data_IF_591039975832
#
_entry.id   IF_591039975832
#
_cell.length_a   1.000
_cell.length_b   1.000
_cell.length_c   1.000
_cell.angle_alpha   90.00
_cell.angle_beta   90.00
_cell.angle_gamma   90.00
#
_symmetry.space_group_name_H-M   'P 1'
#
loop_
_entity.id
_entity.type
_entity.pdbx_description
1 polymer ?
#
# COMPACT_ATOMS: atom_id res chain seq x y z
N UNK A 1 1.62 -20.60 -9.75
CA UNK A 1 2.74 -19.05 -9.53
C UNK A 1 3.78 -19.07 -10.14
N UNK A 2 3.73 -19.33 -12.37
CA UNK A 2 4.89 -18.98 -12.89
C UNK A 2 4.04 -18.11 -13.96
N UNK A 3 3.17 -17.51 -14.37
CA UNK A 3 2.17 -16.85 -14.95
C UNK A 3 2.92 -15.62 -14.87
N UNK A 4 3.26 -15.02 -13.35
CA UNK A 4 3.87 -13.26 -13.18
C UNK A 4 5.44 -13.19 -12.93
N UNK A 5 5.80 -14.25 -14.42
CA UNK A 5 7.79 -13.86 -14.07
C UNK A 5 7.57 -12.31 -14.55
N UNK A 6 8.81 -11.29 -14.37
CA UNK A 6 8.81 -10.42 -14.79
C UNK A 6 9.55 -10.35 -16.14
N UNK A 7 9.83 -11.35 -16.57
CA UNK A 7 10.25 -11.55 -18.43
C UNK A 7 8.91 -11.86 -19.27
N UNK A 8 7.83 -12.17 -18.57
CA UNK A 8 6.95 -12.77 -19.54
C UNK A 8 6.51 -11.64 -20.40
N UNK A 9 6.40 -11.84 -22.09
CA UNK A 9 6.22 -10.87 -23.09
C UNK A 9 4.45 -10.71 -22.90
N UNK A 10 4.02 -10.89 -22.00
CA UNK A 10 2.44 -11.08 -21.89
C UNK A 10 2.23 -9.73 -20.69
N UNK A 11 3.24 -9.24 -20.20
CA UNK A 11 3.48 -8.36 -19.08
C UNK A 11 3.73 -7.31 -19.56
N UNK A 12 4.55 -7.37 -20.77
CA UNK A 12 5.00 -6.41 -21.74
C UNK A 12 3.67 -5.64 -22.63
N UNK A 13 3.06 -6.59 -23.10
CA UNK A 13 2.35 -6.62 -23.94
C UNK A 13 1.00 -5.50 -23.11
N UNK A 14 0.63 -6.05 -21.97
CA UNK A 14 -0.10 -5.44 -21.37
C UNK A 14 0.17 -4.02 -20.59
N UNK A 15 1.47 -3.89 -20.73
CA UNK A 15 1.98 -2.60 -19.84
C UNK A 15 1.14 -1.26 -21.83
N UNK A 16 2.10 -2.11 -22.51
CA UNK A 16 1.96 -1.32 -23.71
C UNK A 16 0.22 -0.89 -23.96
N UNK A 17 -0.33 -1.91 -23.90
CA UNK A 17 -2.13 -2.05 -24.22
C UNK A 17 -2.39 -0.83 -22.89
N UNK A 18 -1.97 -1.01 -21.71
CA UNK A 18 -2.63 0.13 -20.76
C UNK A 18 -2.00 1.63 -20.80
N UNK A 19 -0.79 1.82 -21.64
CA UNK A 19 -0.15 2.87 -22.00
C UNK A 19 -0.74 3.60 -22.93
N UNK A 20 -1.36 2.68 -24.34
CA UNK A 20 -2.10 3.11 -25.23
C UNK A 20 -3.30 3.52 -25.53
N UNK A 21 -4.05 2.89 -24.45
CA UNK A 21 -4.99 3.62 -24.27
C UNK A 21 -5.60 3.96 -23.19
N UNK A 22 -4.81 4.49 -22.30
CA UNK A 22 -4.51 5.76 -21.23
C UNK A 22 -4.37 7.24 -21.77
N UNK A 23 -3.21 6.83 -22.82
CA UNK A 23 -2.97 7.96 -24.03
C UNK A 23 -4.08 8.10 -24.74
N UNK A 24 -4.66 7.12 -25.63
CA UNK A 24 -5.86 7.52 -26.69
C UNK A 24 -6.84 7.83 -25.72
N UNK A 25 -7.47 7.79 -24.73
CA UNK A 25 -8.35 8.27 -23.81
C UNK A 25 -7.86 9.62 -23.07
N UNK A 26 -7.06 9.96 -22.60
CA UNK A 26 -6.74 10.88 -22.36
C UNK A 26 -6.60 12.27 -23.80
N UNK A 27 -6.32 11.69 -25.07
CA UNK A 27 -6.22 12.43 -26.40
C UNK A 27 -7.99 12.78 -26.79
N UNK A 28 -8.57 11.81 -26.75
CA UNK A 28 -10.11 12.05 -27.02
C UNK A 28 -10.75 13.08 -25.95
N UNK A 29 -9.87 14.07 -25.23
CA UNK A 29 -11.09 15.34 -24.48
C UNK A 29 -10.87 16.20 -25.15
N UNK A 30 -12.20 16.72 -25.40
CA UNK A 30 -12.35 18.67 -26.05
C UNK A 30 -11.71 19.88 -25.03
N UNK A 31 -10.52 20.45 -25.57
CA UNK A 31 -9.84 21.29 -24.58
C UNK A 31 -10.66 22.37 -24.02
N UNK A 32 -12.04 22.53 -24.38
CA UNK A 32 -12.82 23.68 -23.47
C UNK A 32 -13.40 23.22 -22.24
N UNK A 33 -12.93 24.38 -21.42
CA UNK A 33 -13.21 24.23 -19.92
C UNK A 33 -13.70 25.93 -19.26
N UNK A 34 -15.01 25.59 -19.97
CA UNK A 34 -15.86 26.81 -19.32
C UNK A 34 -17.30 25.63 -18.47
N UNK A 35 -17.23 25.97 -16.80
CA UNK A 35 -18.67 25.41 -15.83
C UNK A 35 -18.05 24.54 -15.13
N UNK A 36 -18.45 24.35 -14.40
CA UNK A 36 -17.92 23.53 -12.96
C UNK A 36 -19.16 22.28 -12.82
N UNK A 37 -20.06 22.36 -13.96
CA UNK A 37 -21.26 21.07 -14.38
C UNK A 37 -20.55 19.81 -15.50
N UNK A 38 -19.58 20.95 -16.17
CA UNK A 38 -19.29 19.88 -17.05
C UNK A 38 -17.99 19.37 -16.79
N UNK A 39 -17.45 19.57 -15.63
CA UNK A 39 -15.85 19.35 -15.24
C UNK A 39 -16.39 17.48 -14.49
N UNK A 40 -17.97 17.96 -13.61
CA UNK A 40 -18.02 16.28 -13.28
C UNK A 40 -18.24 15.31 -14.50
N UNK A 41 -19.17 15.74 -15.60
CA UNK A 41 -19.48 14.98 -16.70
C UNK A 41 -18.43 14.48 -17.68
N UNK A 42 -17.70 15.51 -17.91
CA UNK A 42 -16.67 15.02 -18.45
C UNK A 42 -15.29 13.95 -17.74
N UNK A 43 -15.64 13.83 -16.27
CA UNK A 43 -14.26 13.17 -15.66
C UNK A 43 -15.16 12.18 -15.51
N UNK A 44 -16.55 11.44 -15.46
CA UNK A 44 -17.02 10.15 -14.78
C UNK A 44 -16.32 9.05 -15.27
N UNK A 45 -15.76 8.86 -16.77
CA UNK A 45 -15.17 7.87 -16.96
C UNK A 45 -14.04 7.97 -15.97
N UNK A 46 -13.15 8.79 -15.75
CA UNK A 46 -11.77 8.50 -15.15
C UNK A 46 -11.95 7.73 -13.66
N UNK A 47 -13.15 8.57 -12.90
CA UNK A 47 -13.37 7.87 -11.93
C UNK A 47 -13.90 6.38 -11.86
N UNK A 48 -14.46 6.33 -12.64
CA UNK A 48 -14.88 4.61 -12.85
C UNK A 48 -13.92 4.29 -13.74
N UNK A 49 -12.97 4.44 -14.27
CA UNK A 49 -11.49 3.54 -14.66
C UNK A 49 -10.99 3.91 -12.84
N UNK A 50 -10.63 4.57 -12.43
CA UNK A 50 -9.72 4.57 -10.98
C UNK A 50 -10.52 3.43 -10.29
N UNK A 51 -11.88 3.42 -10.07
CA UNK A 51 -12.46 2.66 -8.62
C UNK A 51 -11.91 1.18 -9.38
N UNK A 52 -12.13 1.03 -10.59
CA UNK A 52 -11.74 -0.62 -11.29
C UNK A 52 -10.61 -0.78 -11.21
N UNK A 53 -9.48 0.32 -11.25
CA UNK A 53 -8.31 -0.31 -11.13
C UNK A 53 -7.63 0.07 -9.92
N UNK A 54 -7.96 0.84 -8.93
CA UNK A 54 -7.99 0.72 -7.23
C UNK A 54 -8.49 -0.27 -6.49
N UNK A 55 -9.93 -0.78 -7.03
CA UNK A 55 -10.18 -2.37 -6.63
C UNK A 55 -9.78 -3.40 -7.08
N UNK A 56 -9.24 -4.02 -8.08
CA UNK A 56 -8.32 -4.89 -8.97
C UNK A 56 -6.73 -4.63 -8.80
N UNK A 57 -6.05 -3.59 -8.36
CA UNK A 57 -5.15 -3.21 -7.16
C UNK A 57 -4.94 -3.91 -5.74
N UNK A 58 -6.17 -3.31 -5.50
CA UNK A 58 -6.37 -3.79 -4.09
C UNK A 58 -6.33 -5.25 -3.68
N UNK A 59 -7.36 -5.90 -4.74
CA UNK A 59 -7.52 -7.50 -4.48
C UNK A 59 -5.74 -8.01 -4.82
N UNK A 60 -5.01 -7.59 -5.76
CA UNK A 60 -3.43 -7.97 -6.02
C UNK A 60 -2.60 -7.93 -4.67
N UNK A 61 -2.89 -6.33 -4.31
CA UNK A 61 -2.15 -6.33 -2.94
C UNK A 61 -2.52 -7.29 -1.72
N UNK A 62 -3.96 -6.90 -1.44
CA UNK A 62 -4.37 -7.99 -0.29
C UNK A 62 -3.97 -9.32 -0.89
N UNK A 63 -4.17 -10.09 -1.74
CA UNK A 63 -2.93 -11.63 -1.99
C UNK A 63 -1.64 -11.35 -1.64
N UNK A 64 -0.85 -10.59 -1.69
CA UNK A 64 0.49 -10.89 -1.74
C UNK A 64 0.79 -10.72 -0.46
N UNK A 65 -0.14 -9.50 0.35
CA UNK A 65 0.32 -8.95 1.94
C UNK A 65 -0.43 -10.48 2.69
N UNK A 66 -1.35 -10.79 2.49
CA UNK A 66 -2.05 -12.63 3.11
C UNK A 66 -1.16 -13.67 2.96
N UNK A 67 -0.43 -13.72 2.05
CA UNK A 67 0.99 -14.86 2.16
C UNK A 67 1.94 -14.64 2.99
N UNK A 68 2.22 -13.51 3.29
CA UNK A 68 3.55 -12.50 3.89
C UNK A 68 3.16 -13.04 5.19
N UNK A 69 1.91 -12.60 5.98
CA UNK A 69 1.43 -12.68 7.06
C UNK A 69 1.01 -13.99 7.77
N UNK A 70 0.48 -15.36 6.92
CA UNK A 70 -0.07 -16.15 6.87
C UNK A 70 0.69 -17.93 6.48
N UNK A 71 2.01 -17.68 5.80
CA UNK A 71 2.77 -18.08 5.60
C UNK A 71 3.49 -19.18 6.19
N UNK A 72 4.01 -18.78 7.37
CA UNK A 72 4.43 -19.65 8.40
C UNK A 72 3.57 -20.51 9.16
N UNK A 73 2.26 -19.50 9.67
CA UNK A 73 1.00 -20.88 10.35
C UNK A 73 0.38 -21.48 9.21
N UNK A 74 0.81 -21.31 7.52
CA UNK A 74 -0.14 -22.50 7.17
C UNK A 74 0.77 -23.47 6.39
N UNK A 75 2.06 -23.24 6.41
CA UNK A 75 3.40 -23.75 6.14
C UNK A 75 3.12 -24.69 7.30
N UNK A 76 3.25 -24.66 8.52
CA UNK A 76 3.71 -25.20 9.91
C UNK A 76 2.66 -26.63 10.02
N UNK A 77 1.38 -25.83 9.21
CA UNK A 77 -0.09 -26.83 9.57
C UNK A 77 -0.74 -26.32 10.71
N UNK A 78 -0.21 -25.32 11.27
CA UNK A 78 -0.74 -24.63 12.40
C UNK A 78 -2.31 -24.03 12.02
N UNK A 79 -2.60 -24.15 11.33
CA UNK A 79 -3.93 -23.34 10.85
C UNK A 79 -4.15 -23.94 8.87
N UNK A 80 -5.30 -23.99 8.77
CA UNK A 80 -6.35 -24.54 7.31
C UNK A 80 -6.02 -23.44 6.60
N UNK A 81 -5.45 -23.61 5.34
CA UNK A 81 -5.72 -22.65 3.95
C UNK A 81 -7.11 -21.89 4.14
N UNK A 82 -8.10 -22.21 4.43
CA UNK A 82 -9.92 -21.87 4.10
C UNK A 82 -9.87 -20.99 5.49
N UNK A 83 -9.26 -21.31 6.90
CA UNK A 83 -9.44 -20.37 8.00
C UNK A 83 -8.14 -19.09 7.82
N UNK A 84 -7.08 -19.39 7.18
CA UNK A 84 -6.14 -18.21 7.04
C UNK A 84 -6.68 -17.26 6.11
N UNK A 85 -7.82 -17.85 4.79
CA UNK A 85 -8.50 -16.44 3.92
C UNK A 85 -9.05 -16.07 4.91
N UNK A 86 -10.49 -16.71 5.50
CA UNK A 86 -11.29 -15.74 6.43
C UNK A 86 -11.19 -14.99 7.40
N UNK A 87 -9.86 -15.49 8.35
CA UNK A 87 -9.40 -14.83 9.21
C UNK A 87 -8.38 -13.30 8.61
N UNK A 88 -7.72 -13.41 7.30
CA UNK A 88 -7.22 -12.73 6.59
C UNK A 88 -7.86 -11.73 5.99
N UNK A 89 -9.17 -11.70 5.70
CA UNK A 89 -10.16 -11.20 5.21
C UNK A 89 -10.81 -10.14 6.43
N UNK A 90 -10.97 -10.49 7.49
CA UNK A 90 -11.23 -9.73 8.11
C UNK A 90 -10.42 -9.02 9.00
N UNK A 91 -8.81 -9.18 9.78
CA UNK A 91 -8.12 -8.87 10.16
C UNK A 91 -7.53 -7.38 9.08
N UNK A 92 -7.46 -8.17 7.47
CA UNK A 92 -6.54 -6.96 6.90
C UNK A 92 -7.81 -5.63 6.51
N UNK A 93 -8.38 -6.06 6.62
CA UNK A 93 -9.79 -5.24 6.02
C UNK A 93 -10.05 -4.35 7.34
N UNK A 94 -10.15 -4.44 8.98
CA UNK A 94 -10.17 -3.70 9.93
C UNK A 94 -8.67 -3.02 10.00
N UNK A 95 -7.12 -3.73 9.79
CA UNK A 95 -6.18 -2.69 9.87
C UNK A 95 -6.19 -1.77 8.78
N UNK A 96 -6.41 -1.81 7.48
CA UNK A 96 -6.74 -0.75 6.56
C UNK A 96 -7.82 0.09 7.12
N UNK A 97 -8.69 0.04 7.62
CA UNK A 97 -9.72 0.74 7.85
C UNK A 97 -8.82 1.77 9.53
N UNK A 98 -8.47 1.07 10.56
CA UNK A 98 -8.09 1.73 11.72
C UNK A 98 -6.75 2.02 11.27
N UNK A 99 -5.90 1.80 10.36
CA UNK A 99 -4.27 2.52 10.71
C UNK A 99 -3.95 2.91 9.43
N UNK A 100 -4.78 2.72 7.83
CA UNK A 100 -4.65 2.96 6.67
C UNK A 100 -4.33 4.24 6.00
N UNK A 101 -4.93 5.01 6.46
CA UNK A 101 -5.42 6.77 7.02
C UNK A 101 -3.48 7.18 7.02
N UNK A 102 -3.02 6.80 7.56
CA UNK A 102 -1.35 7.26 8.33
C UNK A 102 -1.07 7.30 6.41
N UNK A 103 -0.77 6.21 6.23
CA UNK A 103 0.40 5.60 4.88
C UNK A 103 -0.58 6.06 3.72
N UNK A 104 -1.95 6.72 4.26
CA UNK A 104 -2.68 7.21 2.56
C UNK A 104 -2.15 8.99 2.92
N UNK A 105 -1.94 9.01 3.61
CA UNK A 105 -1.46 10.79 4.15
C UNK A 105 0.13 10.96 3.07
N UNK A 106 0.90 9.80 3.97
CA UNK A 106 2.15 10.20 3.28
C UNK A 106 2.43 9.81 1.84
N UNK A 107 1.50 9.59 1.39
CA UNK A 107 1.45 8.61 -0.42
C UNK A 107 0.56 10.24 -1.03
N UNK A 108 0.12 10.63 -0.56
CA UNK A 108 -0.61 11.72 -1.11
C UNK A 108 -0.25 13.60 -0.63
N UNK A 109 0.34 13.36 0.53
CA UNK A 109 0.88 14.56 1.25
C UNK A 109 1.96 14.96 1.55
N UNK A 110 2.98 13.73 0.96
CA UNK A 110 4.47 14.12 1.84
C UNK A 110 5.27 13.62 0.92
N UNK A 111 4.71 13.19 -0.48
CA UNK A 111 5.88 13.17 -1.54
C UNK A 111 5.65 14.23 -2.85
N UNK A 112 4.42 14.47 -3.32
CA UNK A 112 3.82 15.55 -3.89
C UNK A 112 3.80 16.88 -3.27
N UNK A 113 4.15 17.85 -4.47
CA UNK A 113 3.86 19.04 -3.05
C UNK A 113 2.37 19.61 -4.44
N UNK A 114 1.23 19.57 -3.06
CA UNK A 114 0.02 19.77 -4.12
C UNK A 114 -0.40 20.93 -3.92
N UNK A 115 0.70 21.89 -3.56
CA UNK A 115 0.68 23.68 -3.76
C UNK A 115 0.87 23.78 -5.50
N UNK A 116 1.51 23.01 -5.83
CA UNK A 116 1.63 23.23 -7.04
C UNK A 116 0.37 23.01 -8.46
N UNK A 117 -0.25 22.07 -7.82
CA UNK A 117 -1.66 21.52 -8.78
C UNK A 117 -2.85 22.02 -8.14
N UNK A 118 -2.61 23.53 -7.21
CA UNK A 118 -4.08 24.01 -6.85
C UNK A 118 -5.03 24.32 -8.05
N UNK A 119 -4.27 24.84 -9.29
CA UNK A 119 -5.24 25.28 -10.25
C UNK A 119 -5.54 24.61 -11.08
N UNK A 120 -5.00 22.58 -11.19
CA UNK A 120 -4.86 22.14 -12.24
C UNK A 120 -5.49 20.52 -11.50
N UNK A 121 -6.87 20.15 -10.45
CA UNK A 121 -6.88 19.29 -10.19
C UNK A 121 -7.43 18.02 -11.10
N UNK A 122 -7.42 18.17 -11.93
CA UNK A 122 -7.92 17.37 -12.85
C UNK A 122 -6.11 16.38 -13.35
N UNK A 123 -5.37 17.36 -13.34
CA UNK A 123 -4.19 16.64 -13.78
C UNK A 123 -3.92 15.61 -12.95
N UNK A 124 -3.94 15.93 -11.28
CA UNK A 124 -4.27 14.96 -10.23
C UNK A 124 -5.07 13.58 -10.40
N UNK A 125 -6.15 14.24 -11.11
CA UNK A 125 -6.69 13.12 -11.09
C UNK A 125 -6.47 12.00 -12.07
N UNK A 126 -5.79 12.38 -13.65
CA UNK A 126 -5.48 11.77 -14.43
C UNK A 126 -4.33 11.10 -14.22
N UNK A 127 -3.18 11.71 -13.27
CA UNK A 127 -2.03 11.12 -12.46
C UNK A 127 -2.27 9.99 -11.60
N UNK A 128 -3.40 9.88 -10.70
CA UNK A 128 -3.89 8.85 -10.16
C UNK A 128 -4.19 7.46 -10.94
N UNK A 129 -4.57 7.56 -12.50
CA UNK A 129 -5.17 6.41 -12.41
C UNK A 129 -3.91 6.32 -13.08
N UNK A 130 -2.89 6.74 -13.75
CA UNK A 130 -1.64 6.54 -14.59
C UNK A 130 -0.53 5.72 -13.47
N UNK A 131 -0.81 6.23 -12.63
CA UNK A 131 0.26 5.73 -11.22
C UNK A 131 -0.51 4.29 -10.81
N UNK A 132 -1.54 4.17 -10.32
CA UNK A 132 -2.62 2.87 -10.44
C UNK A 132 -2.59 2.09 -11.13
N UNK A 133 -2.17 2.28 -13.01
CA UNK A 133 -2.03 2.03 -13.90
C UNK A 133 -0.71 1.08 -14.78
N UNK A 134 0.04 2.11 -13.96
CA UNK A 134 1.87 1.76 -14.13
C UNK A 134 2.52 0.85 -12.68
N UNK A 135 1.38 0.89 -11.34
CA UNK A 135 1.65 0.36 -10.40
C UNK A 135 1.22 -1.31 -11.14
N UNK A 136 -0.05 -1.02 -11.49
CA UNK A 136 -0.72 -2.73 -11.98
C UNK A 136 0.48 -3.13 -13.09
N UNK A 137 0.70 -2.84 -13.72
CA UNK A 137 1.97 -3.12 -14.89
C UNK A 137 3.19 -3.20 -14.15
N UNK A 138 3.44 -3.24 -13.03
CA UNK A 138 5.01 -3.74 -12.13
C UNK A 138 4.37 -4.79 -10.94
N UNK A 139 3.53 -5.64 -11.32
CA UNK A 139 2.94 -6.85 -10.66
C UNK A 139 3.69 -7.79 -10.19
N UNK A 140 5.16 -7.92 -10.96
CA UNK A 140 6.01 -8.70 -10.16
C UNK A 140 6.83 -8.03 -9.15
N UNK A 141 6.60 -6.73 -8.96
CA UNK A 141 7.98 -6.13 -7.98
C UNK A 141 7.34 -5.85 -6.73
N UNK A 142 7.66 -4.96 -4.96
CA UNK A 142 6.92 -4.75 -4.43
C UNK A 142 5.67 -3.86 -4.72
N UNK A 143 5.04 -3.61 -4.41
CA UNK A 143 3.85 -3.23 -5.22
C UNK A 143 3.97 -1.33 -4.60
N UNK A 144 4.13 -1.51 -2.88
CA UNK A 144 4.82 -0.20 -2.08
C UNK A 144 6.02 0.91 -3.13
N UNK A 145 6.88 -0.42 -3.63
CA UNK A 145 8.13 0.33 -4.71
C UNK A 145 7.73 1.39 -6.16
N UNK A 146 6.66 0.14 -6.40
CA UNK A 146 5.86 0.66 -7.19
C UNK A 146 5.01 1.67 -7.60
N UNK A 147 4.46 1.99 -6.70
CA UNK A 147 3.83 2.95 -6.14
C UNK A 147 3.93 4.29 -6.09
N UNK A 148 5.37 4.08 -5.25
CA UNK A 148 5.86 5.46 -5.25
C UNK A 148 7.09 5.93 -6.21
N UNK A 149 7.43 4.97 -6.45
CA UNK A 149 8.05 5.35 -7.65
C UNK A 149 6.99 5.82 -9.26
N UNK A 150 6.04 5.39 -9.11
CA UNK A 150 4.94 5.74 -10.11
C UNK A 150 4.76 7.09 -9.88
N UNK A 151 4.38 7.06 -8.45
CA UNK A 151 4.48 9.11 -8.23
C UNK A 151 5.67 9.74 -8.14
N UNK A 152 6.45 9.61 -8.23
CA UNK A 152 7.55 10.12 -8.19
C UNK A 152 7.62 10.41 -9.84
N UNK A 153 7.55 9.50 -10.84
CA UNK A 153 8.03 9.59 -12.02
C UNK A 153 6.82 10.62 -12.62
N UNK A 154 5.43 10.25 -12.02
CA UNK A 154 4.31 11.37 -12.59
C UNK A 154 4.81 12.71 -12.09
N UNK A 155 5.14 12.93 -10.95
CA UNK A 155 5.58 14.38 -10.58
C UNK A 155 6.52 14.92 -11.52
N UNK A 156 7.40 13.93 -11.70
CA UNK A 156 9.11 14.75 -12.12
C UNK A 156 8.37 14.85 -13.93
N UNK A 157 7.70 14.39 -14.34
CA UNK A 157 7.19 14.70 -15.82
C UNK A 157 6.09 15.66 -15.71
N UNK A 158 5.44 15.85 -14.79
CA UNK A 158 4.35 17.62 -14.88
C UNK A 158 4.83 18.58 -14.56
N UNK A 159 5.84 18.43 -13.02
CA UNK A 159 6.25 19.69 -12.59
C UNK A 159 7.69 19.44 -12.44
N UNK A 160 8.42 18.66 -12.49
CA UNK A 160 10.23 18.48 -12.36
C UNK A 160 10.72 18.19 -11.10
N UNK A 161 11.44 18.41 -10.64
CA UNK A 161 12.33 17.87 -9.50
C UNK A 161 11.32 18.82 -8.27
N UNK A 162 10.81 19.98 -8.83
CA UNK A 162 9.92 20.80 -7.62
C UNK A 162 9.11 20.42 -7.43
N UNK A 163 8.70 19.76 -8.19
CA UNK A 163 7.50 18.77 -7.86
C UNK A 163 7.07 18.07 -6.42
N UNK A 164 8.06 17.45 -6.05
CA UNK A 164 8.58 16.91 -5.45
C UNK A 164 9.47 17.30 -3.98
N UNK A 165 8.79 16.74 -2.78
CA UNK A 165 9.64 17.02 -1.62
C UNK A 165 10.85 16.37 -1.46
N UNK A 166 11.72 16.24 -2.01
CA UNK A 166 12.95 15.31 -2.12
C UNK A 166 13.82 14.85 -1.03
N UNK A 167 13.30 15.56 0.06
CA UNK A 167 13.72 15.16 1.37
C UNK A 167 12.84 14.04 2.25
N UNK A 168 11.58 13.99 1.64
CA UNK A 168 10.94 12.86 2.14
C UNK A 168 11.08 11.54 1.06
N UNK A 169 10.87 11.67 -0.03
CA UNK A 169 11.54 10.79 -0.64
C UNK A 169 12.56 10.02 -0.69
N UNK A 170 14.08 10.90 -0.30
CA UNK A 170 14.47 10.10 0.45
C UNK A 170 14.77 9.32 1.82
N UNK A 171 14.28 9.70 2.83
CA UNK A 171 13.64 9.61 3.93
C UNK A 171 12.61 8.00 3.77
N UNK A 172 12.13 8.21 2.63
CA UNK A 172 10.99 6.91 2.02
C UNK A 172 12.12 5.96 1.78
N UNK A 173 12.95 6.17 0.63
CA UNK A 173 13.81 5.52 0.15
C UNK A 173 14.88 4.50 1.41
N UNK A 174 15.41 5.45 2.14
CA UNK A 174 15.80 4.81 3.58
C UNK A 174 15.34 3.98 4.64
N UNK A 175 13.87 3.80 4.94
CA UNK A 175 12.94 3.52 5.01
C UNK A 175 13.22 1.77 4.95
N UNK A 176 13.86 1.19 3.55
CA UNK A 176 13.36 0.59 2.87
C UNK A 176 14.50 -0.38 3.19
N UNK A 177 15.42 -0.31 3.65
CA UNK A 177 16.97 -0.33 4.58
C UNK A 177 16.82 -0.86 5.61
N UNK A 178 16.80 0.63 6.13
CA UNK A 178 16.19 0.13 8.04
C UNK A 178 15.90 -0.55 8.48
N UNK A 179 14.34 -0.74 7.65
CA UNK A 179 12.92 -1.21 8.21
C UNK A 179 13.43 -2.74 8.14
N UNK A 180 13.93 -3.56 7.32
CA UNK A 180 14.54 -5.33 7.11
C UNK A 180 15.44 -5.15 8.54
N UNK A 181 16.34 -4.48 8.40
CA UNK A 181 17.74 -4.45 9.50
C UNK A 181 17.11 -4.56 10.78
N UNK A 182 15.64 -3.74 10.95
CA UNK A 182 15.81 -3.65 11.92
C UNK A 182 14.58 -4.62 13.09
N UNK A 183 13.88 -4.74 11.62
CA UNK A 183 12.81 -5.96 11.69
C UNK A 183 13.46 -7.71 11.99
N UNK A 184 14.39 -7.80 11.46
CA UNK A 184 15.29 -8.75 11.50
C UNK A 184 16.33 -8.71 13.14
N UNK A 185 16.95 -7.72 13.25
CA UNK A 185 17.23 -7.55 14.48
C UNK A 185 16.34 -7.71 15.84
N UNK A 186 15.44 -6.88 15.59
CA UNK A 186 14.19 -7.57 16.92
C UNK A 186 13.68 -8.91 16.62
N UNK A 187 13.53 -9.86 15.17
CA UNK A 187 13.21 -10.74 15.40
C UNK A 187 14.01 -11.83 16.13
N UNK A 188 15.56 -11.68 15.44
CA UNK A 188 17.04 -12.12 16.33
C UNK A 188 16.78 -12.18 18.03
N UNK A 189 16.81 -11.02 18.33
CA UNK A 189 16.29 -10.40 19.87
C UNK A 189 14.77 -11.66 20.92
N UNK A 190 13.97 -11.52 19.87
CA UNK A 190 12.81 -12.33 20.62
C UNK A 190 13.04 -13.74 20.46
N UNK A 191 14.13 -14.19 19.18
CA UNK A 191 13.58 -15.75 19.07
C UNK A 191 14.74 -16.31 19.98
N UNK A 192 15.90 -15.38 20.56
CA UNK A 192 16.85 -15.90 21.96
C UNK A 192 16.48 -15.68 22.80
N UNK A 193 15.30 -14.50 22.93
CA UNK A 193 14.54 -14.94 24.56
C UNK A 193 13.66 -15.75 24.33
N UNK A 194 12.84 -16.39 23.44
CA UNK A 194 12.25 -17.56 23.68
C UNK A 194 12.80 -18.90 23.34
N UNK A 195 14.04 -19.17 23.28
CA UNK A 195 15.12 -19.96 22.83
C UNK A 195 15.39 -20.42 24.33
N UNK A 196 16.24 -19.09 25.25
CA UNK A 196 16.15 -19.27 26.95
C UNK A 196 15.18 -19.72 27.57
N UNK A 197 14.00 -19.04 27.25
CA UNK A 197 12.84 -18.67 28.08
C UNK A 197 11.82 -20.18 28.07
N UNK A 198 12.05 -20.47 26.91
CA UNK A 198 10.96 -22.10 26.51
C UNK A 198 11.73 -23.09 25.94
N UNK A 199 12.57 -22.94 24.82
CA UNK A 199 12.57 -24.27 23.84
C UNK A 199 13.95 -24.71 24.93
N UNK A 200 14.80 -23.91 25.71
CA UNK A 200 16.14 -24.96 26.76
C UNK A 200 16.04 -25.29 27.72
N UNK A 201 14.20 -25.50 28.32
CA UNK A 201 13.53 -25.69 28.90
C UNK A 201 13.15 -26.85 29.36
N UNK A 202 13.01 -27.77 30.81
CA UNK A 202 12.98 -29.35 30.48
C UNK A 202 11.53 -29.69 30.27
N UNK A 203 10.84 -28.78 30.68
CA UNK A 203 9.19 -28.99 30.52
C UNK A 203 8.89 -27.83 29.18
N UNK A 204 9.40 -27.83 28.19
CA UNK A 204 9.15 -26.88 27.06
C UNK A 204 7.93 -26.46 26.88
N UNK A 205 6.65 -27.54 26.82
CA UNK A 205 5.44 -27.41 26.80
C UNK A 205 4.79 -26.47 27.64
N UNK A 206 4.51 -26.83 29.11
CA UNK A 206 4.45 -26.16 30.35
C UNK A 206 5.20 -24.44 30.21
N UNK A 207 6.17 -24.14 30.38
CA UNK A 207 7.12 -22.93 29.79
C UNK A 207 5.98 -22.44 28.48
N UNK A 208 5.97 -22.81 27.82
CA UNK A 208 5.08 -22.35 26.54
C UNK A 208 3.44 -21.63 26.17
N UNK A 209 2.98 -22.42 27.42
CA UNK A 209 1.77 -22.52 27.64
C UNK A 209 1.45 -21.40 28.63
N UNK A 210 2.77 -20.92 29.50
CA UNK A 210 2.82 -19.66 29.99
C UNK A 210 3.48 -18.72 29.91
N UNK A 211 4.14 -18.85 28.56
CA UNK A 211 4.86 -17.38 28.30
C UNK A 211 3.36 -17.02 26.95
N UNK A 212 2.56 -17.95 26.44
CA UNK A 212 1.54 -17.18 25.57
C UNK A 212 0.85 -16.26 26.02
N UNK A 213 -0.12 -16.55 27.11
CA UNK A 213 -0.51 -15.18 27.54
C UNK A 213 -0.21 -13.81 27.77
N UNK A 214 1.28 -13.74 27.64
CA UNK A 214 2.33 -12.84 28.29
C UNK A 214 2.52 -12.20 26.95
N UNK A 215 3.00 -12.93 26.11
CA UNK A 215 3.21 -12.51 24.37
C UNK A 215 1.67 -12.18 23.37
N UNK A 216 0.83 -13.03 23.83
CA UNK A 216 -0.70 -12.15 23.54
C UNK A 216 -0.86 -10.84 24.04
N UNK A 217 -0.66 -10.68 25.10
CA UNK A 217 -0.63 -9.15 25.73
C UNK A 217 -0.04 -8.33 25.47
N UNK A 218 1.24 -8.23 25.36
CA UNK A 218 2.34 -7.20 24.62
C UNK A 218 1.66 -6.97 23.49
N UNK A 219 1.58 -8.12 22.38
CA UNK A 219 0.79 -7.78 20.73
C UNK A 219 -0.46 -6.98 20.88
N UNK A 220 -1.63 -7.49 21.83
CA UNK A 220 -2.53 -6.52 22.22
C UNK A 220 -2.57 -5.49 21.82
N UNK A 221 -1.61 -5.11 23.50
CA UNK A 221 -1.63 -3.88 24.08
C UNK A 221 -1.02 -2.86 23.26
N UNK A 222 -0.05 -3.19 22.56
CA UNK A 222 1.14 -2.62 21.04
C UNK A 222 -0.08 -2.46 19.89
N UNK A 223 -0.87 -3.30 19.26
CA UNK A 223 -1.93 -2.84 18.42
C UNK A 223 -2.97 -2.12 18.60
N UNK A 224 -3.53 -1.73 20.16
CA UNK A 224 -4.44 -1.12 20.66
C UNK A 224 -4.02 0.09 20.45
N UNK A 225 -2.36 0.83 21.51
CA UNK A 225 -1.92 1.61 21.46
C UNK A 225 -1.59 2.22 20.10
N UNK A 226 -1.29 1.80 18.82
CA UNK A 226 -1.02 2.18 17.71
C UNK A 226 -2.23 2.80 17.42
N UNK A 227 -3.56 2.03 17.60
CA UNK A 227 -4.92 2.42 16.98
C UNK A 227 -5.38 3.44 17.39
N UNK A 228 -5.20 3.65 19.00
CA UNK A 228 -5.87 4.66 19.99
C UNK A 228 -4.91 6.00 19.29
N UNK A 229 -3.51 6.39 19.58
CA UNK A 229 -2.84 6.97 19.62
C UNK A 229 -2.72 7.47 18.04
N UNK A 230 -2.37 6.38 16.81
CA UNK A 230 -2.10 7.01 15.43
C UNK A 230 -2.91 6.27 14.03
N UNK A 231 -4.20 5.65 14.62
CA UNK A 231 -4.92 5.48 13.82
C UNK A 231 -5.89 6.20 12.95
N UNK A 232 -6.68 6.34 12.77
CA UNK A 232 -7.54 6.69 11.76
C UNK A 232 -8.28 8.42 11.86
N UNK A 233 -7.80 9.47 12.60
CA UNK A 233 -8.81 10.08 13.34
C UNK A 233 -9.30 10.72 11.78
N UNK A 234 -10.97 10.54 12.64
CA UNK A 234 -11.89 11.16 11.88
C UNK A 234 -11.63 12.52 12.30
N UNK A 235 -10.51 13.46 11.76
CA UNK A 235 -10.25 15.02 11.17
C UNK A 235 -12.23 15.04 10.87
N UNK A 236 -12.70 15.85 11.03
CA UNK A 236 -13.48 17.00 10.13
C UNK A 236 -13.01 17.98 9.43
N UNK A 237 -12.21 17.25 8.58
CA UNK A 237 -10.83 18.22 7.41
C UNK A 237 -11.70 19.82 7.09
N UNK A 238 -11.52 20.75 7.89
CA UNK A 238 -12.79 21.70 7.41
C UNK A 238 -12.32 22.13 6.03
N UNK A 239 -13.51 22.15 5.43
CA UNK A 239 -13.36 22.28 3.39
C UNK A 239 -12.17 22.89 3.28
N UNK A 240 -11.33 23.05 3.07
CA UNK A 240 -10.68 23.69 1.81
C UNK A 240 -10.44 23.12 0.44
N UNK A 241 -11.14 22.21 0.12
CA UNK A 241 -10.98 21.76 -1.23
C UNK A 241 -12.32 21.37 -2.30
N UNK A 242 -13.26 21.67 -1.77
CA UNK A 242 -14.71 21.86 -2.04
C UNK A 242 -14.79 23.08 -3.03
#
# INVERSE_FOLDING_TARGET
>A
MKLLSASSPLLTLRTVIFILLFIGLTQSLPDNVGDGSSFQIKYVWALITAFHLSFTFGFAMGSNEVSNAFATSVGSGAIKLRTAYILATIIESAGAILLGYKVLQTLRFEVIDLEMYAEAPHELLLGQIAILGATFCALPVSSTHSHIGSIIGFSMVMRGPKGLHLNKVFLIMASWIVSPALSGLVSAILYIIFDIAVFRRRDSLKCGLRAMPIFYFCVFYFNTFMVVYHGSKCKRENSRWI
#
